data_IF_979846666723
#
_entry.id   IF_979846666723
#
_cell.length_a   1.000
_cell.length_b   1.000
_cell.length_c   1.000
_cell.angle_alpha   90.00
_cell.angle_beta   90.00
_cell.angle_gamma   90.00
#
_symmetry.space_group_name_H-M   'P 1'
#
loop_
_entity.id
_entity.type
_entity.pdbx_description
1 polymer ?
#
# COMPACT_ATOMS: atom_id res chain seq x y z
N UNK A 1 -1.09 -1.27 -5.58
CA UNK A 1 -1.74 -1.57 -3.83
C UNK A 1 -0.97 -2.75 -3.14
N UNK A 2 -1.02 -2.31 -2.00
CA UNK A 2 0.11 -2.59 -1.27
C UNK A 2 -1.16 -3.36 0.49
N UNK A 3 -0.83 -4.44 0.73
CA UNK A 3 -1.23 -5.10 1.51
C UNK A 3 -0.27 -5.88 2.74
N UNK A 4 -1.13 -5.95 4.10
CA UNK A 4 0.08 -6.16 4.95
C UNK A 4 -1.11 -7.33 6.08
N UNK A 5 -0.08 -8.09 6.71
CA UNK A 5 -0.79 -8.94 7.57
C UNK A 5 0.11 -9.07 8.63
N UNK A 6 0.56 -8.00 9.77
CA UNK A 6 0.65 -8.12 10.44
C UNK A 6 0.33 -8.22 12.12
N UNK A 7 0.84 -9.06 13.26
CA UNK A 7 0.29 -9.10 14.23
C UNK A 7 0.55 -8.78 15.41
N UNK A 8 1.79 -7.57 15.23
CA UNK A 8 2.48 -6.39 16.26
C UNK A 8 1.27 -5.42 16.35
N UNK A 9 0.56 -5.01 16.80
CA UNK A 9 0.00 -3.42 16.57
C UNK A 9 0.95 -2.20 16.92
N UNK A 10 1.84 -2.49 17.30
CA UNK A 10 2.78 -1.41 17.45
C UNK A 10 3.48 -1.18 16.21
N UNK A 11 4.10 -2.37 15.35
CA UNK A 11 4.33 -2.32 14.22
C UNK A 11 3.64 -2.19 12.88
N UNK A 12 2.45 -2.63 12.81
CA UNK A 12 1.34 -2.15 12.35
C UNK A 12 1.01 -0.85 12.21
N UNK A 13 1.15 -0.15 13.55
CA UNK A 13 0.69 1.25 13.62
C UNK A 13 1.96 2.42 12.79
N UNK A 14 3.30 1.46 12.79
CA UNK A 14 4.59 1.84 12.15
C UNK A 14 3.86 1.87 10.52
N UNK A 15 3.49 0.71 10.17
CA UNK A 15 3.85 0.56 8.66
C UNK A 15 2.77 1.20 8.10
N UNK A 16 1.29 1.36 8.92
CA UNK A 16 0.18 2.14 8.37
C UNK A 16 0.76 3.97 8.26
N UNK A 17 1.40 4.35 9.24
CA UNK A 17 2.02 5.89 9.52
C UNK A 17 3.48 5.60 8.45
N UNK A 18 4.28 5.02 8.09
CA UNK A 18 5.02 5.17 7.24
C UNK A 18 4.12 4.86 5.65
N UNK A 19 3.11 3.84 5.14
CA UNK A 19 2.32 4.17 4.16
C UNK A 19 1.34 5.43 3.60
N UNK A 20 1.18 6.30 4.90
CA UNK A 20 0.16 7.19 4.85
C UNK A 20 0.75 8.22 3.72
N UNK A 21 2.33 8.81 3.78
CA UNK A 21 2.94 9.39 3.10
C UNK A 21 2.79 8.98 1.33
N UNK A 22 2.56 8.13 1.37
CA UNK A 22 3.06 7.41 -0.19
C UNK A 22 1.49 7.18 -1.11
N UNK A 23 0.37 7.13 0.06
CA UNK A 23 -0.99 7.12 -0.98
C UNK A 23 -2.13 6.76 0.12
N UNK A 24 -3.26 5.82 -0.10
CA UNK A 24 -4.82 6.41 0.50
C UNK A 24 -4.97 4.58 1.22
N UNK A 25 -5.01 4.80 2.11
CA UNK A 25 -5.69 3.73 3.45
C UNK A 25 -7.06 3.47 2.86
N UNK A 26 -7.13 2.09 1.78
CA UNK A 26 -8.73 1.94 1.45
C UNK A 26 -9.17 1.00 2.39
N UNK A 27 -8.32 0.12 2.94
CA UNK A 27 -9.29 -0.69 3.97
C UNK A 27 -8.04 -1.06 5.80
N UNK A 28 -8.21 -1.77 5.92
CA UNK A 28 -8.09 -1.67 7.23
C UNK A 28 -6.04 -2.38 7.45
N UNK A 29 -6.05 -2.81 6.29
CA UNK A 29 -4.48 -3.51 6.15
C UNK A 29 -4.27 -3.33 4.08
N UNK A 30 -5.14 -2.62 3.87
CA UNK A 30 -4.73 -2.47 2.37
C UNK A 30 -4.27 -0.64 1.92
N UNK A 31 -3.06 -0.59 1.11
CA UNK A 31 -3.24 0.73 0.85
C UNK A 31 -2.84 1.07 -0.85
N UNK A 32 -3.67 1.70 -1.17
CA UNK A 32 -3.50 2.16 -2.52
C UNK A 32 -2.10 3.43 -2.98
N UNK A 33 -1.19 3.12 -3.27
CA UNK A 33 0.28 3.76 -3.27
C UNK A 33 0.35 3.85 -4.77
N UNK A 34 0.60 5.51 -4.98
CA UNK A 34 1.60 6.00 -6.59
C UNK A 34 2.91 5.92 -6.19
N UNK A 35 3.46 5.19 -6.79
CA UNK A 35 5.30 5.22 -6.20
C UNK A 35 6.15 5.07 -7.66
N UNK A 36 6.87 6.20 -7.39
CA UNK A 36 7.80 5.89 -8.33
C UNK A 36 8.99 4.38 -8.26
N UNK A 37 9.49 4.03 -8.93
CA UNK A 37 10.74 3.10 -8.92
C UNK A 37 11.72 2.94 -7.64
N UNK A 38 11.59 3.96 -7.54
CA UNK A 38 13.09 4.38 -6.73
C UNK A 38 12.24 4.56 -5.03
N UNK A 39 11.21 5.00 -4.63
CA UNK A 39 10.31 4.66 -3.74
C UNK A 39 9.95 3.92 -2.99
N UNK A 40 9.45 3.03 -4.48
CA UNK A 40 8.93 1.39 -3.95
C UNK A 40 10.58 0.71 -3.24
N UNK A 41 11.59 0.99 -3.89
CA UNK A 41 12.42 0.34 -3.44
C UNK A 41 13.27 0.99 -2.10
N UNK A 42 12.99 2.50 -2.15
CA UNK A 42 13.18 2.81 -0.50
C UNK A 42 12.36 1.91 0.47
N UNK A 43 10.97 2.15 0.44
CA UNK A 43 9.64 1.76 0.67
C UNK A 43 9.80 0.03 1.39
N UNK A 44 10.05 -0.59 0.41
CA UNK A 44 10.67 -2.06 0.46
C UNK A 44 11.63 -2.36 1.43
N UNK A 45 12.99 -1.58 1.42
CA UNK A 45 13.94 -1.96 2.25
C UNK A 45 13.25 -1.16 3.98
N UNK A 46 12.85 -0.03 4.03
CA UNK A 46 12.32 0.16 5.16
C UNK A 46 11.60 -0.63 5.99
N UNK A 47 10.60 -1.23 5.31
CA UNK A 47 9.23 -2.21 5.77
C UNK A 47 10.09 -3.57 5.90
N UNK A 48 10.93 -4.43 5.74
CA UNK A 48 11.47 -5.37 5.59
C UNK A 48 12.31 -4.92 6.96
N UNK A 49 12.78 -3.99 7.45
CA UNK A 49 13.39 -3.69 8.64
C UNK A 49 12.75 -3.93 9.67
N UNK A 50 11.26 -3.18 9.26
CA UNK A 50 10.41 -3.11 10.48
C UNK A 50 9.52 -4.58 10.97
N UNK A 51 9.39 -5.27 9.83
CA UNK A 51 8.07 -6.31 10.40
C UNK A 51 9.16 -7.51 10.74
N UNK A 52 8.16 -8.22 11.32
CA UNK A 52 9.14 -9.54 11.92
C UNK A 52 8.88 -10.78 10.81
N UNK A 53 9.42 -12.06 11.39
CA UNK A 53 9.79 -13.22 10.09
C UNK A 53 8.40 -13.64 10.10
N UNK A 54 7.55 -13.66 10.68
CA UNK A 54 5.84 -13.95 10.66
C UNK A 54 5.07 -13.05 9.66
N UNK A 55 5.33 -12.33 10.01
CA UNK A 55 4.59 -10.71 9.01
C UNK A 55 4.87 -10.75 7.60
N UNK A 56 3.60 -10.21 6.91
CA UNK A 56 3.53 -10.45 5.58
C UNK A 56 3.11 -9.13 4.70
N UNK A 57 3.82 -8.45 3.78
CA UNK A 57 3.84 -7.00 2.85
C UNK A 57 3.78 -7.57 1.82
N UNK A 58 2.33 -7.66 1.13
CA UNK A 58 2.32 -8.14 -0.44
C UNK A 58 2.10 -6.93 -1.43
N UNK A 59 2.83 -6.80 -2.62
CA UNK A 59 3.25 -5.73 -3.18
C UNK A 59 2.52 -6.07 -4.85
N UNK A 60 1.11 -5.24 -5.27
CA UNK A 60 0.77 -5.74 -6.59
C UNK A 60 0.83 -4.04 -7.44
N UNK A 61 1.49 -4.49 -7.95
CA UNK A 61 1.79 -3.35 -9.28
C UNK A 61 0.12 -3.29 -9.70
N UNK A 62 -0.53 -2.38 -9.98
CA UNK A 62 -1.65 -1.90 -10.56
C UNK A 62 -1.41 -0.89 -12.17
N UNK A 63 -1.67 -1.46 -13.07
CA UNK A 63 -2.27 -0.55 -14.29
C UNK A 63 -3.24 0.19 -14.38
N UNK A 64 -2.98 1.38 -15.27
CA UNK A 64 -4.05 2.26 -15.06
C UNK A 64 -5.20 1.69 -15.07
N UNK A 65 -5.56 0.06 -16.12
CA UNK A 65 -6.66 0.15 -16.85
C UNK A 65 -7.16 -1.15 -15.97
N UNK A 66 -6.26 -1.60 -14.61
CA UNK A 66 -6.64 -2.51 -13.69
C UNK A 66 -7.34 -1.43 -12.82
N UNK A 67 -6.49 -0.72 -12.44
CA UNK A 67 -7.03 -0.04 -11.22
C UNK A 67 -8.67 1.07 -11.76
N UNK A 68 -8.91 1.00 -13.08
CA UNK A 68 -10.45 1.45 -13.29
C UNK A 68 -11.64 0.51 -13.07
N UNK A 69 -11.31 -0.61 -13.08
CA UNK A 69 -11.99 -2.23 -12.82
C UNK A 69 -11.88 -2.64 -11.07
N UNK A 70 -11.35 -1.99 -10.34
CA UNK A 70 -11.35 -1.98 -8.91
C UNK A 70 -12.69 -2.40 -8.35
N UNK A 71 -13.83 -2.99 -8.18
CA UNK A 71 -15.19 -3.02 -7.46
C UNK A 71 -15.16 -3.32 -6.14
N UNK A 72 -15.49 -2.60 -5.48
CA UNK A 72 -16.12 -2.43 -3.72
C UNK A 72 -17.17 -2.95 -3.47
N UNK A 73 -17.06 -4.02 -2.75
CA UNK A 73 -18.35 -4.55 -2.15
C UNK A 73 -18.61 -4.51 -0.93
N UNK A 74 -19.88 -3.61 -0.24
CA UNK A 74 -19.34 -3.25 1.22
C UNK A 74 -19.12 -1.95 1.34
N UNK A 75 -18.29 -1.29 3.10
CA UNK A 75 -18.07 0.05 3.05
C UNK A 75 -16.33 0.62 2.22
N UNK A 76 -16.39 1.23 1.67
CA UNK A 76 -14.72 1.67 1.67
C UNK A 76 -15.34 2.39 0.49
N UNK A 77 -14.03 3.25 -0.02
CA UNK A 77 -13.67 3.82 -1.40
C UNK A 77 -12.32 3.27 -1.76
N UNK A 78 -12.12 3.30 -3.03
CA UNK A 78 -10.60 3.27 -3.70
C UNK A 78 -10.07 4.49 -3.64
N UNK A 79 -8.69 4.41 -3.85
CA UNK A 79 -7.96 5.72 -3.85
C UNK A 79 -8.47 6.21 -5.39
N UNK A 80 -8.51 7.63 -5.20
CA UNK A 80 -9.04 8.44 -6.05
C UNK A 80 -7.28 8.82 -6.79
N UNK A 81 -6.47 8.25 -7.38
CA UNK A 81 -5.02 9.15 -8.13
C UNK A 81 -5.97 9.70 -9.72
N UNK A 82 -5.63 11.28 -9.70
CA UNK A 82 -5.86 11.79 -10.97
C UNK A 82 -5.61 10.67 -12.05
N UNK A 83 -5.77 11.12 -13.42
CA UNK A 83 -5.37 9.90 -14.23
C UNK A 83 -3.79 10.96 -15.17
N UNK A 84 -3.28 10.81 -14.53
CA UNK A 84 -1.65 11.54 -15.00
C UNK A 84 -0.32 10.82 -14.57
N UNK A 85 0.29 10.43 -15.33
CA UNK A 85 1.39 9.51 -14.97
C UNK A 85 2.88 10.56 -14.82
N UNK A 86 3.60 9.52 -14.32
CA UNK A 86 5.05 9.91 -14.25
C UNK A 86 6.29 8.59 -14.46
N UNK A 87 6.27 8.83 -15.65
CA UNK A 87 7.35 7.76 -16.51
C UNK A 87 8.58 7.60 -15.24
#
# INVERSE_FOLDING_TARGET
>A
MITYDISDDRIRRQVWKILTDHGERVQYSVFECELTPDEKRRLRLRLAGLIASDDSVRWYPLCTWCAKKIVIQGQGDSAVFPDYYLL
#
